data_IF_757975507618
#
_entry.id   IF_757975507618
#
_cell.length_a   1.000
_cell.length_b   1.000
_cell.length_c   1.000
_cell.angle_alpha   90.00
_cell.angle_beta   90.00
_cell.angle_gamma   90.00
#
_symmetry.space_group_name_H-M   'P 1'
#
loop_
_entity.id
_entity.type
_entity.pdbx_description
1 polymer ?
#
# COMPACT_ATOMS: atom_id res chain seq x y z
N UNK A 1 -14.52 -8.42 -12.12
CA UNK A 1 -15.82 -9.42 -12.27
C UNK A 1 -15.67 -9.36 -10.60
N UNK A 2 -16.80 -10.77 -9.71
CA UNK A 2 -17.00 -11.04 -8.64
C UNK A 2 -15.43 -11.60 -7.84
N UNK A 3 -15.10 -12.02 -9.09
CA UNK A 3 -13.21 -12.85 -7.99
C UNK A 3 -12.65 -11.39 -7.58
N UNK A 4 -12.55 -10.43 -8.72
CA UNK A 4 -12.32 -9.19 -8.44
C UNK A 4 -12.34 -8.17 -7.34
N UNK A 5 -13.93 -8.34 -7.18
CA UNK A 5 -14.10 -7.93 -6.14
C UNK A 5 -13.64 -8.89 -4.59
N UNK A 6 -13.41 -9.83 -4.61
CA UNK A 6 -12.62 -10.62 -3.43
C UNK A 6 -11.22 -10.31 -3.30
N UNK A 7 -10.69 -10.57 -4.25
CA UNK A 7 -8.97 -9.92 -4.50
C UNK A 7 -9.02 -8.44 -3.92
N UNK A 8 -9.70 -7.80 -4.39
CA UNK A 8 -9.62 -5.77 -3.83
C UNK A 8 -10.10 -6.13 -1.75
N UNK A 9 -11.48 -6.37 -1.95
CA UNK A 9 -11.21 -6.39 -0.60
C UNK A 9 -10.52 -7.43 0.46
N UNK A 10 -10.08 -8.54 -0.28
CA UNK A 10 -8.47 -9.49 0.54
C UNK A 10 -7.86 -7.97 0.92
N UNK A 11 -7.17 -7.61 -0.49
CA UNK A 11 -6.23 -6.57 -0.23
C UNK A 11 -6.54 -5.11 0.44
N UNK A 12 -7.91 -5.02 0.32
CA UNK A 12 -8.08 -3.39 1.36
C UNK A 12 -8.12 -4.22 2.85
N UNK A 13 -8.56 -4.83 3.12
CA UNK A 13 -7.85 -6.05 4.86
C UNK A 13 -6.67 -6.15 4.80
N UNK A 14 -5.80 -6.87 3.83
CA UNK A 14 -4.22 -6.75 4.51
C UNK A 14 -3.72 -5.83 4.71
N UNK A 15 -3.49 -4.51 3.71
CA UNK A 15 -3.52 -3.56 3.79
C UNK A 15 -3.44 -2.81 4.69
N UNK A 16 -4.85 -2.41 5.29
CA UNK A 16 -5.11 -1.56 6.09
C UNK A 16 -5.06 -2.20 7.69
N UNK A 17 -4.44 -3.91 8.13
CA UNK A 17 -4.39 -4.37 9.13
C UNK A 17 -2.88 -4.90 9.34
N UNK A 18 -2.26 -5.04 8.33
CA UNK A 18 -0.75 -5.10 8.61
C UNK A 18 -0.29 -3.89 8.43
N UNK A 19 -0.26 -3.01 8.35
CA UNK A 19 0.29 -1.60 8.10
C UNK A 19 0.26 -1.12 9.34
N UNK A 20 -0.50 -1.36 10.19
CA UNK A 20 -1.31 -0.88 11.59
C UNK A 20 -0.27 -2.08 12.77
N UNK A 21 -0.14 -3.38 12.00
CA UNK A 21 0.82 -4.44 13.02
C UNK A 21 2.10 -3.71 12.56
N UNK A 22 2.73 -3.47 11.74
CA UNK A 22 4.15 -2.84 11.88
C UNK A 22 4.24 -1.86 12.35
N UNK A 23 2.98 -0.55 12.06
CA UNK A 23 3.15 0.30 13.34
C UNK A 23 3.37 0.21 14.41
N UNK A 24 2.83 -0.26 14.98
CA UNK A 24 2.76 -1.08 16.36
C UNK A 24 4.40 -1.96 16.94
N UNK A 25 4.46 -2.59 15.88
CA UNK A 25 5.82 -3.45 16.14
C UNK A 25 6.78 -2.27 16.05
N UNK A 26 6.63 -1.50 15.35
CA UNK A 26 7.94 -0.55 15.03
C UNK A 26 7.92 0.78 16.59
N UNK A 27 6.66 0.85 16.92
CA UNK A 27 6.40 2.03 18.34
C UNK A 27 6.36 3.28 17.77
N UNK A 28 5.97 3.23 16.54
CA UNK A 28 5.12 4.20 15.56
C UNK A 28 3.67 4.81 16.17
N UNK A 29 3.43 4.37 16.86
CA UNK A 29 2.24 4.48 17.82
C UNK A 29 1.60 3.65 18.84
N UNK A 30 1.34 4.87 20.12
CA UNK A 30 0.89 4.19 20.95
C UNK A 30 -0.05 4.25 21.37
N UNK A 31 -0.60 3.24 22.72
CA UNK A 31 -1.92 2.58 23.08
C UNK A 31 -2.38 3.75 23.62
N UNK A 32 -2.17 5.16 24.33
CA UNK A 32 -2.50 6.10 24.42
C UNK A 32 -3.32 6.81 23.39
N UNK A 33 -2.70 7.12 21.94
CA UNK A 33 -3.32 7.35 21.21
C UNK A 33 -3.82 6.46 20.66
N UNK A 34 -3.66 5.49 20.26
CA UNK A 34 -4.79 4.35 19.89
C UNK A 34 -6.07 4.63 20.55
N UNK A 35 -6.36 4.65 22.02
CA UNK A 35 -7.24 4.97 22.90
C UNK A 35 -8.17 6.16 22.47
N UNK A 36 -7.35 7.35 22.42
CA UNK A 36 -8.07 8.63 21.70
C UNK A 36 -8.37 8.66 20.26
N UNK A 37 -8.07 8.19 20.13
CA UNK A 37 -8.05 8.40 18.24
C UNK A 37 -9.14 7.19 17.62
N UNK A 38 -8.90 5.67 17.68
CA UNK A 38 -9.62 4.66 17.55
C UNK A 38 -10.55 4.39 18.50
N UNK A 39 -10.09 3.90 19.66
CA UNK A 39 -11.28 3.40 20.63
C UNK A 39 -12.86 4.55 20.73
N UNK A 40 -12.35 5.73 20.67
CA UNK A 40 -13.16 6.78 21.07
C UNK A 40 -14.19 6.45 19.75
N UNK A 41 -13.69 6.71 18.17
CA UNK A 41 -14.38 6.48 17.14
C UNK A 41 -15.56 4.98 17.31
N UNK A 42 -14.69 3.76 17.84
CA UNK A 42 -15.27 2.39 17.97
C UNK A 42 -16.35 2.55 18.60
N UNK A 43 -16.63 3.34 19.74
CA UNK A 43 -17.61 3.62 20.36
C UNK A 43 -19.37 3.75 20.48
N UNK A 44 -18.93 3.99 18.84
CA UNK A 44 -20.05 4.80 18.04
C UNK A 44 -21.12 3.00 17.01
N UNK A 45 -20.14 2.22 17.68
CA UNK A 45 -20.29 0.72 16.87
C UNK A 45 -20.55 -0.40 17.77
N UNK A 46 -21.04 0.25 19.51
CA UNK A 46 -20.85 -1.47 20.63
C UNK A 46 -22.10 -2.62 20.23
N UNK A 47 -22.70 -2.48 19.17
CA UNK A 47 -23.24 -3.81 18.45
C UNK A 47 -22.52 -4.40 17.67
N UNK A 48 -21.64 -3.68 17.00
CA UNK A 48 -20.52 -4.66 15.88
C UNK A 48 -20.04 -5.77 16.53
N UNK A 49 -19.42 -6.78 15.54
CA UNK A 49 -18.78 -7.86 16.34
C UNK A 49 -17.75 -7.05 15.89
N UNK A 50 -16.88 -6.69 15.13
CA UNK A 50 -15.74 -6.56 14.68
C UNK A 50 -15.52 -5.68 15.85
N UNK A 51 -16.16 -4.04 16.42
CA UNK A 51 -15.67 -3.44 17.41
C UNK A 51 -15.41 -4.02 18.63
N UNK A 52 -16.36 -5.14 19.27
CA UNK A 52 -16.19 -5.94 20.34
C UNK A 52 -14.83 -6.70 20.04
N UNK A 53 -14.41 -7.32 19.26
CA UNK A 53 -13.00 -8.09 18.92
C UNK A 53 -11.83 -6.96 18.97
N UNK A 54 -11.59 -5.35 18.58
CA UNK A 54 -10.96 -4.49 18.54
C UNK A 54 -11.15 -4.34 19.54
N UNK A 55 -11.84 -4.41 20.83
CA UNK A 55 -12.14 -3.70 22.16
C UNK A 55 -11.33 -4.72 22.85
N UNK A 56 -11.85 -6.09 22.75
CA UNK A 56 -11.14 -7.18 23.82
C UNK A 56 -9.67 -7.69 23.33
N UNK A 57 -9.54 -6.98 21.95
CA UNK A 57 -7.69 -7.15 21.57
C UNK A 57 -6.69 -6.44 22.02
N UNK A 58 -7.29 -5.09 21.98
CA UNK A 58 -6.52 -3.85 22.04
C UNK A 58 -5.32 -4.23 23.25
N UNK A 59 -5.34 -4.89 24.35
CA UNK A 59 -4.26 -5.22 25.39
C UNK A 59 -2.99 -5.86 24.30
N UNK A 60 -3.80 -6.62 23.82
CA UNK A 60 -3.17 -7.56 23.19
C UNK A 60 -2.21 -7.17 22.13
N UNK A 61 -2.56 -6.07 21.05
CA UNK A 61 -2.06 -5.05 20.45
C UNK A 61 -0.51 -4.44 20.60
N UNK A 62 -0.62 -3.83 22.08
CA UNK A 62 0.01 -2.94 22.60
C UNK A 62 0.92 -3.62 23.81
N UNK A 63 1.14 -4.84 23.66
CA UNK A 63 1.68 -5.98 24.41
C UNK A 63 2.78 -5.82 23.98
N UNK A 64 3.98 -6.38 24.88
CA UNK A 64 5.51 -6.52 24.78
C UNK A 64 5.59 -7.48 24.17
N UNK A 65 4.62 -8.02 23.65
CA UNK A 65 4.78 -9.39 22.88
C UNK A 65 4.33 -9.52 21.24
N UNK A 66 5.77 -9.78 20.36
CA UNK A 66 5.18 -10.27 18.92
C UNK A 66 3.91 -11.11 19.01
N UNK A 67 3.96 -12.19 19.66
CA UNK A 67 3.39 -13.40 19.41
C UNK A 67 1.68 -13.08 19.94
N UNK A 68 1.49 -12.03 21.35
CA UNK A 68 0.25 -11.02 21.41
C UNK A 68 -0.05 -10.15 20.49
N UNK A 69 0.26 -9.55 19.92
CA UNK A 69 0.34 -8.46 18.52
C UNK A 69 -0.33 -8.99 17.65
N UNK A 70 0.43 -10.18 16.68
CA UNK A 70 0.10 -11.13 16.44
C UNK A 70 -1.07 -11.62 16.56
N UNK A 71 -1.74 -12.47 17.32
CA UNK A 71 -2.68 -13.06 18.00
C UNK A 71 -3.96 -12.28 17.96
N UNK A 72 -3.87 -10.62 18.42
CA UNK A 72 -4.83 -9.51 18.05
C UNK A 72 -5.27 -9.23 16.96
N UNK A 73 -3.94 -8.98 15.93
CA UNK A 73 -3.88 -8.52 14.68
C UNK A 73 -5.02 -10.08 13.84
N UNK A 74 -4.30 -11.17 14.16
CA UNK A 74 -5.23 -12.28 13.75
C UNK A 74 -6.97 -12.03 13.74
N UNK A 75 -7.25 -11.48 15.16
CA UNK A 75 -8.60 -11.96 15.33
C UNK A 75 -9.29 -10.92 14.54
N UNK A 76 -8.67 -9.66 14.31
CA UNK A 76 -9.59 -8.47 14.10
C UNK A 76 -9.54 -9.17 12.02
N UNK A 77 -8.27 -9.26 11.84
CA UNK A 77 -8.29 -10.23 10.10
C UNK A 77 -9.88 -11.19 10.06
N UNK A 78 -9.37 -11.98 11.22
CA UNK A 78 -10.77 -12.75 10.91
C UNK A 78 -12.18 -12.30 11.11
N UNK A 79 -12.12 -11.41 12.17
CA UNK A 79 -13.60 -10.28 12.30
C UNK A 79 -13.82 -9.54 11.04
N UNK A 80 -12.97 -9.10 10.00
CA UNK A 80 -13.30 -9.15 9.23
C UNK A 80 -13.91 -9.55 8.08
N UNK A 81 -13.47 -10.81 7.82
CA UNK A 81 -13.37 -12.01 7.35
C UNK A 81 -14.71 -12.59 7.34
N UNK A 82 -14.85 -12.88 8.76
CA UNK A 82 -16.63 -12.85 9.12
C UNK A 82 -17.93 -12.20 8.69
N UNK A 83 -17.57 -10.48 8.55
CA UNK A 83 -18.14 -9.65 7.99
C UNK A 83 -18.41 -9.15 6.46
N UNK A 84 -17.73 -10.33 5.89
CA UNK A 84 -17.91 -10.03 4.33
C UNK A 84 -18.95 -10.48 4.08
N UNK A 85 -19.79 -10.24 3.07
CA UNK A 85 -21.22 -10.46 2.37
C UNK A 85 -20.87 -10.59 1.34
N UNK A 86 -21.81 -11.19 0.28
CA UNK A 86 -22.36 -10.88 -1.31
C UNK A 86 -22.81 -10.15 -1.51
N UNK A 87 -22.97 -8.56 -2.19
CA UNK A 87 -23.79 -7.92 -2.55
C UNK A 87 -24.37 -7.80 -4.15
N UNK A 88 -25.13 -8.14 -4.22
CA UNK A 88 -26.08 -8.26 -5.78
C UNK A 88 -26.14 -6.61 -6.51
N UNK A 89 -25.61 -6.29 -7.52
CA UNK A 89 -25.19 -5.11 -7.59
C UNK A 89 -26.59 -4.29 -8.63
N UNK A 90 -27.56 -5.59 -8.75
CA UNK A 90 -28.90 -5.21 -9.62
C UNK A 90 -28.51 -4.50 -11.38
N UNK A 91 -27.05 -3.67 -11.54
CA UNK A 91 -26.82 -3.14 -12.98
C UNK A 91 -26.06 -3.93 -13.59
N UNK A 92 -25.63 -4.74 -12.96
CA UNK A 92 -24.79 -5.95 -13.80
C UNK A 92 -25.48 -6.47 -14.88
N UNK A 93 -25.15 -6.04 -15.59
CA UNK A 93 -25.54 -6.56 -17.19
C UNK A 93 -25.38 -8.10 -17.46
N UNK A 94 -23.82 -8.84 -16.93
CA UNK A 94 -23.85 -10.07 -17.29
C UNK A 94 -24.06 -10.66 -15.62
N UNK A 95 -23.39 -11.89 -15.20
CA UNK A 95 -23.71 -12.84 -14.27
C UNK A 95 -22.48 -12.67 -13.35
N UNK A 96 -20.95 -12.29 -14.23
CA UNK A 96 -19.39 -12.62 -14.08
C UNK A 96 -19.45 -10.85 -13.26
N UNK A 97 -20.23 -9.64 -13.43
CA UNK A 97 -20.23 -8.47 -12.66
C UNK A 97 -21.56 -7.88 -11.66
N UNK A 98 -22.17 -8.55 -12.15
CA UNK A 98 -23.69 -8.35 -11.13
C UNK A 98 -23.09 -8.86 -9.71
N UNK A 99 -22.46 -9.44 -8.84
CA UNK A 99 -22.02 -9.48 -7.42
C UNK A 99 -20.75 -9.40 -7.39
N UNK A 100 -20.52 -8.75 -6.50
CA UNK A 100 -19.39 -7.99 -5.25
C UNK A 100 -19.37 -8.66 -4.07
N UNK A 101 -18.22 -8.83 -3.93
CA UNK A 101 -17.60 -9.27 -1.88
C UNK A 101 -17.47 -7.68 -1.73
N UNK A 102 -17.87 -7.26 -0.36
CA UNK A 102 -18.33 -6.27 0.80
C UNK A 102 -17.62 -6.49 1.79
N UNK A 103 -17.77 -5.74 3.14
CA UNK A 103 -17.87 -5.14 4.40
C UNK A 103 -19.46 -5.03 4.59
N UNK A 104 -19.82 -5.57 5.63
CA UNK A 104 -21.00 -4.78 6.16
C UNK A 104 -20.96 -4.02 6.68
N UNK A 105 -21.47 -2.53 6.67
CA UNK A 105 -21.54 -1.48 6.60
C UNK A 105 -20.88 -1.19 8.39
N UNK A 106 -20.71 -1.43 9.52
CA UNK A 106 -20.06 -1.11 10.40
C UNK A 106 -18.76 -1.52 10.36
N UNK A 107 -18.47 -2.76 9.79
CA UNK A 107 -17.29 -3.25 9.50
C UNK A 107 -16.42 -2.52 8.40
N UNK A 108 -16.78 -2.13 7.81
CA UNK A 108 -16.08 -1.57 6.65
C UNK A 108 -15.78 -0.09 7.01
N UNK A 109 -16.63 0.69 8.19
CA UNK A 109 -16.22 1.41 8.72
C UNK A 109 -15.34 1.44 9.67
N UNK A 110 -15.44 0.93 10.29
CA UNK A 110 -14.18 -0.10 11.53
C UNK A 110 -12.72 0.29 10.79
N UNK A 111 -12.81 -0.73 9.72
CA UNK A 111 -11.53 -0.49 8.72
C UNK A 111 -11.18 0.70 7.84
N UNK A 112 -12.13 1.43 8.18
CA UNK A 112 -11.72 2.72 7.54
C UNK A 112 -10.89 3.66 8.36
N UNK A 113 -11.58 3.41 9.86
CA UNK A 113 -10.96 4.34 11.00
C UNK A 113 -9.34 3.66 11.59
N UNK A 114 -9.70 2.65 10.97
CA UNK A 114 -7.95 1.70 11.12
C UNK A 114 -6.85 2.02 9.74
N UNK A 115 -7.36 2.34 8.72
CA UNK A 115 -7.01 2.83 7.76
C UNK A 115 -6.63 4.29 7.55
N UNK A 116 -7.54 5.13 8.39
CA UNK A 116 -7.34 6.74 8.74
C UNK A 116 -6.25 6.68 10.03
N UNK A 117 -6.14 6.06 10.57
CA UNK A 117 -5.60 5.55 11.87
C UNK A 117 -4.03 5.82 11.56
N UNK A 118 -3.56 4.75 10.81
CA UNK A 118 -2.12 4.36 10.25
C UNK A 118 -1.87 5.76 9.03
N UNK A 119 -2.75 5.80 8.15
CA UNK A 119 -1.92 6.74 7.45
C UNK A 119 -1.84 8.44 7.61
N UNK A 120 -2.08 8.76 8.79
CA UNK A 120 -2.03 10.03 9.88
C UNK A 120 -1.19 9.74 10.87
N UNK A 121 -0.87 8.58 11.31
CA UNK A 121 0.34 8.42 12.77
C UNK A 121 1.56 7.60 11.82
N UNK A 122 1.44 6.77 10.17
CA UNK A 122 2.27 6.44 9.88
C UNK A 122 2.93 6.82 8.38
N UNK A 123 2.00 6.19 7.53
CA UNK A 123 2.03 7.21 6.07
C UNK A 123 2.28 8.42 5.81
N UNK A 124 1.62 9.50 6.68
CA UNK A 124 2.02 11.13 7.04
C UNK A 124 2.98 11.61 7.66
N UNK A 125 4.02 10.87 8.49
CA UNK A 125 5.13 11.24 9.01
C UNK A 125 5.96 11.57 7.87
N UNK A 126 6.83 12.79 8.86
CA UNK A 126 7.73 13.42 7.82
C UNK A 126 8.77 12.52 7.10
N UNK A 127 9.48 11.54 7.77
CA UNK A 127 10.11 10.42 7.09
C UNK A 127 9.61 9.71 5.81
N UNK A 128 8.70 9.17 5.64
CA UNK A 128 7.65 8.64 4.77
C UNK A 128 7.48 9.73 3.64
N UNK A 129 7.21 10.96 3.78
CA UNK A 129 6.71 12.01 3.38
C UNK A 129 8.41 12.49 2.18
N UNK A 130 9.42 12.39 3.06
CA UNK A 130 10.90 12.84 2.52
C UNK A 130 10.94 11.65 1.24
N UNK A 131 11.08 10.54 1.61
CA UNK A 131 11.16 9.49 0.86
C UNK A 131 10.18 9.10 -0.44
N UNK A 132 9.05 9.49 -0.37
CA UNK A 132 7.88 9.55 -1.39
C UNK A 132 8.70 10.72 -2.43
N UNK A 133 8.64 11.82 -1.87
CA UNK A 133 9.18 12.97 -2.95
C UNK A 133 10.36 13.02 -3.52
N UNK A 134 11.25 12.08 -2.41
CA UNK A 134 12.84 11.47 -3.47
C UNK A 134 12.01 10.49 -4.57
N UNK A 135 11.22 9.66 -4.05
CA UNK A 135 11.06 8.59 -5.13
C UNK A 135 10.54 8.88 -6.61
N UNK A 136 9.82 9.73 -6.37
CA UNK A 136 8.72 10.58 -7.28
C UNK A 136 10.45 11.39 -8.35
N UNK A 137 10.64 12.24 -7.49
CA UNK A 137 11.66 13.04 -8.25
C UNK A 137 13.13 12.25 -9.01
N UNK A 138 13.09 10.92 -8.22
CA UNK A 138 13.97 9.79 -9.22
C UNK A 138 13.44 9.52 -10.68
N UNK A 139 12.09 9.14 -10.06
CA UNK A 139 11.00 8.27 -11.10
C UNK A 139 10.91 9.79 -12.59
N UNK A 140 10.53 10.77 -11.91
CA UNK A 140 10.73 11.85 -13.05
C UNK A 140 11.53 12.26 -13.73
N UNK A 141 12.86 12.22 -13.28
CA UNK A 141 14.66 12.82 -13.85
C UNK A 141 14.85 11.80 -14.55
N UNK A 142 14.30 10.38 -14.55
CA UNK A 142 15.21 9.36 -15.08
C UNK A 142 14.05 9.62 -16.21
N UNK A 143 12.65 9.56 -16.21
CA UNK A 143 11.70 9.36 -17.93
C UNK A 143 12.11 10.34 -18.35
N UNK A 144 12.55 11.90 -18.20
CA UNK A 144 12.88 12.95 -18.90
C UNK A 144 13.71 12.87 -18.73
N UNK A 145 15.03 12.20 -19.07
CA UNK A 145 16.42 12.02 -19.48
C UNK A 145 16.60 10.78 -20.65
N UNK A 146 15.38 9.51 -20.43
CA UNK A 146 15.26 8.35 -21.27
C UNK A 146 14.35 8.76 -22.31
N UNK A 147 13.68 10.48 -22.33
CA UNK A 147 12.95 10.88 -22.92
C UNK A 147 13.77 11.44 -24.09
N UNK A 148 14.41 12.35 -23.22
CA UNK A 148 15.62 13.24 -24.69
C UNK A 148 16.65 12.50 -24.93
N UNK A 149 17.11 11.46 -24.53
CA UNK A 149 18.05 10.77 -24.74
C UNK A 149 17.85 9.22 -24.95
N UNK A 150 17.00 8.56 -25.55
CA UNK A 150 16.97 7.32 -25.87
C UNK A 150 17.70 6.09 -26.78
N UNK A 151 18.37 6.56 -27.26
CA UNK A 151 19.35 5.53 -28.15
C UNK A 151 20.43 5.49 -26.85
N UNK A 152 20.69 6.34 -26.58
CA UNK A 152 21.83 6.31 -25.37
C UNK A 152 21.84 5.36 -24.12
N UNK A 153 20.84 5.60 -23.19
CA UNK A 153 20.39 5.32 -22.09
C UNK A 153 18.96 3.93 -21.75
N UNK A 154 18.50 3.94 -23.08
CA UNK A 154 18.31 2.99 -23.16
C UNK A 154 18.57 1.43 -23.50
N UNK A 155 18.67 0.56 -22.79
CA UNK A 155 19.29 -0.98 -23.42
C UNK A 155 18.85 -1.40 -24.86
N UNK A 156 19.82 -2.16 -25.23
CA UNK A 156 19.40 -2.04 -26.50
C UNK A 156 17.74 -2.77 -27.31
N UNK A 157 17.81 -3.70 -26.48
CA UNK A 157 16.02 -4.40 -26.44
C UNK A 157 15.16 -3.27 -26.58
N UNK A 158 15.36 -2.50 -25.52
CA UNK A 158 14.31 -1.68 -25.26
C UNK A 158 14.08 -0.41 -26.32
N UNK A 159 15.67 -0.38 -26.67
CA UNK A 159 15.25 0.63 -27.78
C UNK A 159 15.03 0.42 -29.08
N UNK A 160 15.24 -0.77 -29.33
CA UNK A 160 14.45 -1.15 -30.84
C UNK A 160 12.96 -1.25 -30.74
N UNK A 161 12.82 -1.78 -29.44
CA UNK A 161 11.05 -1.97 -29.08
C UNK A 161 10.61 -0.29 -29.28
N UNK A 162 11.46 0.92 -28.94
CA UNK A 162 11.38 1.94 -28.86
C UNK A 162 11.18 2.69 -30.28
N UNK A 163 12.32 2.36 -30.88
CA UNK A 163 12.26 2.64 -32.42
C UNK A 163 11.48 2.48 -32.95
N UNK A 164 10.16 1.03 -32.98
CA UNK A 164 9.53 0.76 -33.62
C UNK A 164 8.20 1.21 -33.09
N UNK A 165 8.02 1.81 -31.87
CA UNK A 165 6.60 2.16 -31.66
C UNK A 165 6.92 3.56 -31.29
N UNK A 166 8.01 4.28 -31.35
CA UNK A 166 8.27 5.20 -30.83
C UNK A 166 7.32 6.34 -29.45
N UNK A 167 6.84 5.06 -28.81
CA UNK A 167 5.97 5.40 -27.58
C UNK A 167 6.79 5.63 -26.31
N UNK A 168 5.95 6.62 -25.79
CA UNK A 168 6.24 6.65 -24.21
C UNK A 168 5.84 6.07 -23.82
N UNK A 169 5.23 4.86 -23.81
CA UNK A 169 4.82 3.67 -23.11
C UNK A 169 6.30 2.89 -23.17
N UNK A 170 6.95 2.64 -24.12
CA UNK A 170 8.48 1.65 -24.05
C UNK A 170 9.22 1.94 -22.77
N UNK A 171 9.45 3.84 -22.73
CA UNK A 171 10.07 4.26 -21.76
C UNK A 171 9.04 4.14 -20.25
N UNK A 172 7.47 4.48 -20.45
CA UNK A 172 6.74 3.95 -19.03
C UNK A 172 6.99 2.67 -18.39
N UNK A 173 7.10 1.68 -19.00
CA UNK A 173 7.59 -0.09 -19.07
C UNK A 173 8.74 -0.11 -18.55
N UNK A 174 10.21 0.22 -19.46
CA UNK A 174 10.63 0.24 -18.67
C UNK A 174 11.57 0.79 -17.30
N UNK A 175 11.11 2.44 -17.12
CA UNK A 175 10.74 2.79 -15.80
C UNK A 175 10.33 2.18 -15.04
N UNK A 176 8.90 1.62 -14.79
CA UNK A 176 8.22 0.75 -14.41
C UNK A 176 8.68 -0.70 -13.88
N UNK A 177 9.64 -1.03 -15.03
CA UNK A 177 10.27 -2.67 -14.15
C UNK A 177 11.73 -2.21 -13.82
N UNK A 178 12.05 -1.32 -13.20
CA UNK A 178 13.23 -0.98 -12.09
C UNK A 178 13.05 -0.89 -10.95
N UNK A 179 13.74 -1.75 -10.13
CA UNK A 179 13.72 -2.20 -8.79
C UNK A 179 14.05 -0.49 -8.22
N UNK A 180 13.94 -0.30 -7.02
CA UNK A 180 13.99 0.82 -5.90
C UNK A 180 15.84 1.10 -5.94
N UNK A 181 16.78 -0.24 -5.62
CA UNK A 181 17.80 -0.26 -5.92
C UNK A 181 18.74 -0.01 -7.24
N UNK A 182 17.86 -0.22 -8.29
CA UNK A 182 18.54 0.26 -9.68
C UNK A 182 18.09 1.53 -9.89
N UNK A 183 16.90 1.80 -9.91
CA UNK A 183 16.27 3.33 -10.24
C UNK A 183 17.65 4.16 -9.11
N UNK A 184 17.45 4.44 -7.84
CA UNK A 184 18.25 5.27 -7.22
C UNK A 184 19.97 4.90 -8.02
N UNK A 185 20.06 3.95 -8.25
CA UNK A 185 21.54 3.59 -8.84
C UNK A 185 21.88 4.62 -10.39
N UNK A 186 21.04 4.19 -11.13
CA UNK A 186 21.10 4.74 -12.23
C UNK A 186 20.47 6.60 -11.90
N UNK A 187 20.14 6.68 -11.29
CA UNK A 187 19.78 8.34 -11.21
C UNK A 187 21.26 8.80 -10.67
N UNK A 188 21.59 8.21 -9.90
CA UNK A 188 23.41 8.67 -9.05
C UNK A 188 23.83 8.84 -10.58
N UNK A 189 24.08 7.90 -10.80
CA UNK A 189 25.34 7.99 -11.98
C UNK A 189 25.15 8.73 -13.51
N UNK A 190 23.65 8.83 -13.75
CA UNK A 190 23.52 10.44 -14.74
C UNK A 190 23.49 11.61 -13.52
N UNK A 191 22.91 12.08 -12.80
CA UNK A 191 23.27 13.31 -12.05
C UNK A 191 23.81 13.83 -10.70
N UNK A 192 24.43 12.88 -10.29
CA UNK A 192 25.82 13.19 -9.38
C UNK A 192 26.95 12.72 -10.18
N UNK A 193 27.82 13.76 -9.57
CA UNK A 193 29.59 13.64 -10.39
C UNK A 193 30.26 12.40 -9.82
N UNK A 194 29.75 12.33 -8.47
CA UNK A 194 30.61 11.60 -7.97
C UNK A 194 30.29 9.74 -8.18
N UNK A 195 28.91 9.27 -8.69
CA UNK A 195 29.30 8.03 -8.41
C UNK A 195 29.16 7.36 -10.23
N UNK A 196 29.93 8.66 -11.01
CA UNK A 196 30.19 7.93 -12.44
C UNK A 196 31.81 7.28 -12.46
N UNK A 197 31.57 6.31 -11.62
CA UNK A 197 33.07 5.52 -12.56
C UNK A 197 32.41 4.31 -14.06
N UNK A 198 33.53 5.02 -14.45
CA UNK A 198 33.68 4.10 -15.77
C UNK A 198 33.15 2.36 -15.97
N UNK A 199 33.40 1.84 -14.74
CA UNK A 199 33.24 0.50 -14.42
C UNK A 199 31.93 0.20 -13.86
N UNK A 200 31.21 0.94 -13.64
CA UNK A 200 29.78 0.57 -13.21
C UNK A 200 29.04 0.14 -14.77
N UNK A 201 29.34 -0.76 -15.10
CA UNK A 201 28.06 -1.84 -16.23
C UNK A 201 27.00 -2.23 -15.92
N UNK A 202 26.05 -1.42 -16.77
CA UNK A 202 24.61 -1.60 -16.73
C UNK A 202 24.23 -2.85 -17.49
#
# INVERSE_FOLDING_TARGET
SFDTSIMELADDIAYGVHDLEDAIALGLVSQKIWEAEVMEQIGAFEDSYLANVVTRYTEKLFSSSHKQLKHGISNIVGGLIRDTEIRDLESGEHELIRYNACLKADSAAILEILKTFVLKHVIRQRQNQILEIKGQMIVDKLFDALLENPERLLKPDEYELYKTSNSKRVLSDYVSGMTDLYASRLYSSLFLPQSGSLFDQF
#
